data_IF_925535867865
#
_entry.id   IF_925535867865
#
_cell.length_a   1.000
_cell.length_b   1.000
_cell.length_c   1.000
_cell.angle_alpha   90.00
_cell.angle_beta   90.00
_cell.angle_gamma   90.00
#
_symmetry.space_group_name_H-M   'P 1'
#
loop_
_entity.id
_entity.type
_entity.pdbx_description
1 polymer ?
2 polymer ?
3 non-polymer ?
4 water ?
#
# COMPACT_ATOMS: atom_id res chain seq x y z
N UNK A 1 -6.85 -2.00 -19.41
CA UNK A 1 -6.62 -0.54 -19.70
C UNK A 1 -7.79 0.33 -19.18
N UNK A 2 -8.46 -0.23 -18.15
CA UNK A 2 -9.60 0.38 -17.41
C UNK A 2 -11.00 0.03 -17.97
N UNK A 3 -11.54 -1.09 -17.46
CA UNK A 3 -12.82 -1.63 -17.91
C UNK A 3 -13.94 -0.77 -17.41
N UNK A 4 -15.14 -1.01 -17.94
CA UNK A 4 -16.35 -0.27 -17.58
C UNK A 4 -16.74 -0.47 -16.13
N UNK A 5 -16.35 -1.63 -15.59
CA UNK A 5 -16.64 -2.00 -14.19
C UNK A 5 -15.73 -1.28 -13.20
N UNK A 6 -14.42 -1.19 -13.48
CA UNK A 6 -13.51 -0.32 -12.71
C UNK A 6 -13.97 1.15 -12.75
N UNK A 7 -14.35 1.66 -13.92
CA UNK A 7 -14.79 3.05 -14.04
C UNK A 7 -15.99 3.37 -13.12
N UNK A 8 -17.15 2.72 -13.32
CA UNK A 8 -18.31 2.99 -12.44
C UNK A 8 -18.03 2.34 -11.10
N UNK A 9 -17.00 2.84 -10.43
CA UNK A 9 -16.46 2.15 -9.27
C UNK A 9 -15.43 3.13 -8.73
N UNK A 10 -14.62 3.70 -9.65
CA UNK A 10 -13.78 4.86 -9.37
C UNK A 10 -14.50 6.22 -9.45
N UNK A 11 -15.45 6.38 -10.37
CA UNK A 11 -16.37 7.54 -10.34
C UNK A 11 -17.13 7.57 -9.02
N UNK A 12 -17.59 6.40 -8.59
CA UNK A 12 -18.22 6.19 -7.29
C UNK A 12 -17.41 6.57 -6.06
N UNK A 13 -16.15 6.09 -5.91
CA UNK A 13 -15.46 6.45 -4.66
C UNK A 13 -15.11 7.93 -4.59
N UNK A 14 -14.89 8.58 -5.75
CA UNK A 14 -14.50 10.00 -5.74
C UNK A 14 -15.63 10.97 -5.50
N UNK A 15 -16.88 10.49 -5.61
CA UNK A 15 -18.03 11.32 -5.23
C UNK A 15 -18.39 11.09 -3.75
N UNK A 16 -17.82 10.04 -3.16
CA UNK A 16 -17.94 9.81 -1.73
C UNK A 16 -16.80 10.44 -0.93
N UNK A 17 -15.60 10.51 -1.49
CA UNK A 17 -14.49 11.19 -0.76
C UNK A 17 -14.27 12.61 -1.30
N UNK A 18 -15.29 13.12 -2.00
CA UNK A 18 -15.23 14.41 -2.73
C UNK A 18 -14.71 15.60 -1.95
N UNK A 19 -15.54 16.15 -1.08
CA UNK A 19 -15.16 17.33 -0.32
C UNK A 19 -14.15 17.10 0.80
N UNK A 20 -13.48 15.94 0.76
CA UNK A 20 -12.36 15.70 1.68
C UNK A 20 -11.02 15.51 0.94
N UNK A 21 -11.10 15.38 -0.38
CA UNK A 21 -9.92 15.26 -1.25
C UNK A 21 -8.77 16.02 -0.66
N UNK A 22 -8.93 17.34 -0.67
CA UNK A 22 -7.91 18.27 -0.21
C UNK A 22 -7.23 17.87 1.08
N UNK A 23 -7.98 17.61 2.15
CA UNK A 23 -7.36 17.20 3.41
C UNK A 23 -6.57 15.89 3.30
N UNK A 24 -7.07 14.97 2.47
CA UNK A 24 -6.36 13.69 2.25
C UNK A 24 -5.09 13.92 1.45
N UNK A 25 -5.09 14.96 0.62
CA UNK A 25 -3.89 15.38 -0.13
C UNK A 25 -2.79 15.93 0.78
N UNK A 26 -3.15 16.79 1.74
CA UNK A 26 -2.20 17.23 2.73
C UNK A 26 -1.64 16.01 3.43
N UNK A 27 -2.49 15.17 4.03
CA UNK A 27 -2.00 14.06 4.88
C UNK A 27 -1.17 13.01 4.12
N UNK A 28 -1.52 12.82 2.86
CA UNK A 28 -0.79 11.93 1.99
C UNK A 28 0.68 12.30 1.90
N UNK A 29 1.03 13.50 1.42
CA UNK A 29 2.44 13.88 1.35
C UNK A 29 3.14 13.77 2.70
N UNK A 30 2.49 14.25 3.74
CA UNK A 30 3.01 14.20 5.11
C UNK A 30 3.44 12.77 5.59
N UNK A 31 2.55 11.82 5.37
CA UNK A 31 2.89 10.43 5.56
C UNK A 31 4.06 10.00 4.65
N UNK A 32 4.02 10.35 3.37
CA UNK A 32 5.15 10.06 2.47
C UNK A 32 6.48 10.56 3.03
N UNK A 33 6.54 11.80 3.52
CA UNK A 33 7.80 12.39 3.95
C UNK A 33 8.33 11.73 5.21
N UNK A 34 7.42 11.18 6.02
CA UNK A 34 7.77 10.52 7.27
C UNK A 34 8.20 9.08 6.98
N UNK A 35 7.47 8.38 6.13
CA UNK A 35 7.72 6.95 5.95
C UNK A 35 8.76 6.64 4.83
N UNK A 36 8.95 7.63 3.96
CA UNK A 36 9.91 7.55 2.89
C UNK A 36 10.70 8.85 2.79
N UNK A 37 11.68 9.08 3.71
CA UNK A 37 12.39 10.35 3.93
C UNK A 37 13.10 10.83 2.68
N UNK A 38 13.39 9.86 1.82
CA UNK A 38 14.06 10.12 0.55
C UNK A 38 13.26 11.07 -0.36
N UNK A 39 11.94 10.99 -0.27
CA UNK A 39 11.09 11.78 -1.15
C UNK A 39 11.32 13.29 -0.95
N UNK A 40 11.88 13.68 0.21
CA UNK A 40 12.22 15.10 0.51
C UNK A 40 13.37 15.73 -0.32
N UNK A 41 14.18 14.88 -0.97
CA UNK A 41 15.18 15.33 -1.94
C UNK A 41 14.56 16.29 -2.95
N UNK A 42 13.33 15.98 -3.37
CA UNK A 42 12.65 16.71 -4.47
C UNK A 42 12.07 18.07 -4.03
N UNK A 43 11.67 18.16 -2.76
CA UNK A 43 11.12 19.39 -2.25
C UNK A 43 12.09 20.07 -1.26
N UNK A 44 13.24 20.65 -1.76
CA UNK A 44 14.19 21.30 -0.82
C UNK A 44 13.82 22.76 -0.52
N UNK A 45 12.95 23.33 -1.33
CA UNK A 45 12.56 24.71 -1.17
C UNK A 45 11.44 24.84 -0.15
N UNK A 46 10.85 23.71 0.26
CA UNK A 46 9.71 23.65 1.18
C UNK A 46 10.11 23.62 2.64
N UNK A 47 9.23 24.11 3.52
CA UNK A 47 9.29 23.72 4.92
C UNK A 47 8.55 22.38 5.06
N UNK A 48 9.27 21.36 5.52
CA UNK A 48 8.73 19.98 5.50
C UNK A 48 8.32 19.43 6.90
N UNK A 49 8.50 20.27 7.92
CA UNK A 49 8.20 19.86 9.27
C UNK A 49 6.71 19.58 9.40
N UNK A 50 6.34 18.55 10.21
CA UNK A 50 4.93 18.18 10.48
C UNK A 50 4.06 19.40 10.81
N UNK A 51 3.11 19.72 9.94
CA UNK A 51 2.34 20.90 10.18
C UNK A 51 2.38 21.92 9.07
N UNK A 52 3.47 21.99 8.30
CA UNK A 52 3.66 23.06 7.29
C UNK A 52 2.45 23.44 6.42
N UNK A 53 2.33 24.73 6.12
CA UNK A 53 1.28 25.25 5.25
C UNK A 53 1.66 25.18 3.78
N UNK A 54 2.95 25.07 3.51
CA UNK A 54 3.37 24.74 2.14
C UNK A 54 2.89 23.32 1.81
N UNK A 55 3.16 22.38 2.73
CA UNK A 55 2.71 20.99 2.63
C UNK A 55 1.16 20.88 2.50
N UNK A 56 0.45 21.69 3.28
CA UNK A 56 -1.00 21.84 3.15
C UNK A 56 -1.37 22.43 1.79
N UNK A 57 -0.64 23.46 1.38
CA UNK A 57 -0.88 24.12 0.12
C UNK A 57 -0.54 23.21 -1.05
N UNK A 58 0.45 22.34 -0.85
CA UNK A 58 0.82 21.47 -1.95
C UNK A 58 -0.21 20.35 -2.12
N UNK A 59 -0.61 19.73 -1.00
CA UNK A 59 -1.54 18.60 -1.01
C UNK A 59 -2.90 18.91 -1.64
N UNK A 60 -3.28 20.19 -1.56
CA UNK A 60 -4.50 20.72 -2.17
C UNK A 60 -4.45 20.69 -3.70
N UNK A 61 -3.25 20.77 -4.27
CA UNK A 61 -3.16 20.63 -5.72
C UNK A 61 -2.92 19.19 -6.21
N UNK A 62 -2.18 18.37 -5.45
CA UNK A 62 -2.12 16.92 -5.73
C UNK A 62 -3.53 16.24 -5.72
N UNK A 63 -4.37 16.52 -4.71
CA UNK A 63 -5.78 16.13 -4.76
C UNK A 63 -6.40 16.62 -6.06
N UNK A 64 -6.22 17.90 -6.37
CA UNK A 64 -6.68 18.54 -7.60
C UNK A 64 -6.62 17.69 -8.86
N UNK A 65 -5.40 17.33 -9.27
CA UNK A 65 -5.11 16.43 -10.37
C UNK A 65 -5.91 15.14 -10.28
N UNK A 66 -5.94 14.53 -9.09
CA UNK A 66 -6.62 13.25 -8.87
C UNK A 66 -8.10 13.36 -9.19
N UNK A 67 -8.77 14.28 -8.50
CA UNK A 67 -10.17 14.62 -8.72
C UNK A 67 -10.46 14.84 -10.17
N UNK A 68 -9.60 15.62 -10.81
CA UNK A 68 -9.70 15.90 -12.23
C UNK A 68 -9.56 14.66 -13.07
N UNK A 69 -8.49 13.92 -12.89
CA UNK A 69 -8.27 12.73 -13.70
C UNK A 69 -9.49 11.84 -13.63
N UNK A 70 -10.16 11.81 -12.47
CA UNK A 70 -11.40 11.02 -12.29
C UNK A 70 -12.61 11.54 -13.10
N UNK A 71 -12.76 12.87 -13.20
CA UNK A 71 -13.74 13.54 -14.09
C UNK A 71 -13.60 13.23 -15.59
N UNK A 72 -12.40 12.84 -15.99
CA UNK A 72 -12.12 12.56 -17.40
C UNK A 72 -11.45 11.21 -17.55
N UNK A 73 -12.03 10.21 -16.89
CA UNK A 73 -11.45 8.86 -16.82
C UNK A 73 -11.33 8.12 -18.19
N UNK A 74 -12.05 8.62 -19.20
CA UNK A 74 -11.88 8.14 -20.57
C UNK A 74 -10.66 8.77 -21.26
N UNK A 75 -10.26 9.99 -20.88
CA UNK A 75 -9.10 10.66 -21.50
C UNK A 75 -8.03 11.22 -20.50
N UNK A 76 -7.55 10.36 -19.61
CA UNK A 76 -6.67 10.80 -18.49
C UNK A 76 -5.36 11.51 -18.94
N UNK A 77 -4.89 11.21 -20.15
CA UNK A 77 -3.64 11.76 -20.68
C UNK A 77 -3.73 13.19 -21.23
N UNK A 78 -4.91 13.63 -21.68
CA UNK A 78 -5.09 15.03 -22.11
C UNK A 78 -5.40 15.88 -20.87
N UNK A 79 -6.14 15.25 -19.96
CA UNK A 79 -6.51 15.83 -18.67
C UNK A 79 -5.27 16.25 -17.88
N UNK A 80 -4.22 15.42 -17.90
CA UNK A 80 -3.04 15.64 -17.08
C UNK A 80 -1.81 16.03 -17.88
N UNK A 81 -1.98 16.41 -19.14
CA UNK A 81 -0.84 16.56 -20.08
C UNK A 81 0.26 17.59 -19.72
N UNK A 82 -0.07 18.65 -18.99
CA UNK A 82 1.01 19.56 -18.58
C UNK A 82 1.84 19.02 -17.40
N UNK A 83 1.18 18.27 -16.53
CA UNK A 83 1.86 17.63 -15.40
C UNK A 83 2.88 16.55 -15.77
N UNK A 84 2.75 15.93 -16.94
CA UNK A 84 3.73 14.93 -17.37
C UNK A 84 5.13 15.47 -17.72
N UNK A 85 5.21 16.73 -18.16
CA UNK A 85 6.50 17.39 -18.39
C UNK A 85 7.17 17.75 -17.08
N UNK A 86 6.43 18.45 -16.22
CA UNK A 86 6.95 18.84 -14.93
C UNK A 86 7.67 17.64 -14.32
N UNK A 87 7.01 16.48 -14.22
CA UNK A 87 7.57 15.36 -13.45
C UNK A 87 8.68 14.54 -14.14
N UNK A 88 8.55 14.42 -15.47
CA UNK A 88 9.44 13.59 -16.29
C UNK A 88 10.53 14.40 -16.95
N UNK A 89 10.15 15.51 -17.60
CA UNK A 89 11.07 16.40 -18.34
C UNK A 89 11.90 17.33 -17.43
N UNK A 90 11.22 18.16 -16.64
CA UNK A 90 11.91 19.12 -15.79
C UNK A 90 12.56 18.51 -14.54
N UNK A 91 11.73 17.91 -13.67
CA UNK A 91 12.10 17.54 -12.30
C UNK A 91 12.74 16.18 -12.20
N UNK A 92 12.63 15.44 -13.29
CA UNK A 92 13.19 14.10 -13.45
C UNK A 92 13.03 13.08 -12.33
N UNK A 93 11.76 12.83 -11.93
CA UNK A 93 11.36 11.99 -10.76
C UNK A 93 11.52 10.46 -10.92
N UNK A 94 12.29 9.79 -10.06
CA UNK A 94 12.39 8.31 -10.07
C UNK A 94 10.95 7.73 -10.14
N UNK A 95 10.66 6.80 -11.09
CA UNK A 95 9.28 6.27 -11.20
C UNK A 95 8.79 5.44 -10.01
N UNK A 96 9.70 4.73 -9.35
CA UNK A 96 9.38 4.04 -8.09
C UNK A 96 8.59 4.97 -7.18
N UNK A 97 8.75 6.27 -7.38
CA UNK A 97 8.16 7.20 -6.43
C UNK A 97 6.68 7.33 -6.57
N UNK A 98 6.13 7.02 -7.74
CA UNK A 98 4.66 7.11 -7.89
C UNK A 98 3.85 6.09 -7.08
N UNK A 99 4.37 4.86 -7.02
CA UNK A 99 3.93 3.81 -6.08
C UNK A 99 3.90 4.29 -4.63
N UNK A 100 4.97 4.94 -4.17
CA UNK A 100 5.01 5.30 -2.75
C UNK A 100 3.87 6.26 -2.36
N UNK A 101 3.63 7.28 -3.18
CA UNK A 101 2.58 8.27 -2.87
C UNK A 101 1.20 7.64 -2.92
N UNK A 102 0.97 6.84 -3.96
CA UNK A 102 -0.29 6.14 -4.15
C UNK A 102 -0.52 5.24 -2.96
N UNK A 103 0.51 4.50 -2.56
CA UNK A 103 0.42 3.65 -1.37
C UNK A 103 -0.03 4.46 -0.14
N UNK A 104 0.59 5.63 0.05
CA UNK A 104 0.24 6.52 1.16
C UNK A 104 -1.15 7.04 1.02
N UNK A 105 -1.53 7.32 -0.22
CA UNK A 105 -2.90 7.74 -0.52
C UNK A 105 -4.02 6.72 -0.13
N UNK A 106 -3.83 5.43 -0.43
CA UNK A 106 -4.69 4.37 0.09
C UNK A 106 -4.71 4.30 1.61
N UNK A 107 -3.56 4.39 2.28
CA UNK A 107 -3.55 4.38 3.77
C UNK A 107 -4.54 5.41 4.38
N UNK A 108 -4.54 6.62 3.80
CA UNK A 108 -5.38 7.72 4.27
C UNK A 108 -6.88 7.46 4.01
N UNK A 109 -7.25 6.95 2.83
CA UNK A 109 -8.68 6.66 2.62
C UNK A 109 -9.15 5.52 3.56
N UNK A 110 -8.28 4.54 3.78
CA UNK A 110 -8.61 3.45 4.71
C UNK A 110 -8.74 3.94 6.15
N UNK A 111 -8.00 4.99 6.51
CA UNK A 111 -8.10 5.56 7.87
C UNK A 111 -9.45 6.24 8.08
N UNK A 112 -9.78 7.18 7.21
CA UNK A 112 -10.95 8.03 7.33
C UNK A 112 -12.25 7.43 6.78
N UNK A 113 -12.15 6.33 6.04
CA UNK A 113 -13.31 5.74 5.36
C UNK A 113 -13.18 4.22 5.14
N UNK A 114 -13.15 3.41 6.24
CA UNK A 114 -12.71 2.03 6.20
C UNK A 114 -13.58 1.22 5.29
N UNK A 115 -14.82 1.70 5.14
CA UNK A 115 -15.86 0.97 4.42
C UNK A 115 -16.05 1.38 2.94
N UNK A 116 -15.40 2.44 2.47
CA UNK A 116 -15.41 2.69 1.03
C UNK A 116 -14.41 1.69 0.39
N UNK A 117 -13.33 1.40 1.13
CA UNK A 117 -12.22 0.60 0.60
C UNK A 117 -12.41 -0.91 0.80
N UNK A 118 -13.53 -1.44 0.29
CA UNK A 118 -13.72 -2.90 0.21
C UNK A 118 -12.55 -3.54 -0.57
N UNK A 119 -12.32 -4.85 -0.42
CA UNK A 119 -11.42 -5.49 -1.39
C UNK A 119 -11.56 -5.04 -2.86
N UNK A 120 -12.75 -5.09 -3.47
CA UNK A 120 -12.94 -4.66 -4.89
C UNK A 120 -12.61 -3.19 -5.23
N UNK A 121 -13.09 -2.25 -4.42
CA UNK A 121 -12.75 -0.84 -4.58
C UNK A 121 -11.22 -0.70 -4.54
N UNK A 122 -10.62 -1.37 -3.57
CA UNK A 122 -9.19 -1.40 -3.42
C UNK A 122 -8.54 -1.80 -4.74
N UNK A 123 -9.22 -2.68 -5.47
CA UNK A 123 -8.71 -3.15 -6.76
C UNK A 123 -8.85 -2.06 -7.84
N UNK A 124 -10.05 -1.51 -8.00
CA UNK A 124 -10.30 -0.49 -9.00
C UNK A 124 -9.41 0.74 -8.73
N UNK A 125 -9.24 1.07 -7.45
CA UNK A 125 -8.54 2.30 -7.10
C UNK A 125 -7.10 2.08 -7.36
N UNK A 126 -6.65 0.86 -7.11
CA UNK A 126 -5.25 0.57 -7.29
C UNK A 126 -4.81 0.57 -8.75
N UNK A 127 -5.67 0.14 -9.68
CA UNK A 127 -5.31 0.31 -11.08
C UNK A 127 -5.53 1.75 -11.62
N UNK A 128 -6.53 2.48 -11.09
CA UNK A 128 -6.66 3.90 -11.43
C UNK A 128 -5.43 4.73 -11.01
N UNK A 129 -4.96 4.56 -9.76
CA UNK A 129 -3.73 5.24 -9.25
C UNK A 129 -2.47 5.02 -10.07
N UNK A 130 -2.23 3.80 -10.53
CA UNK A 130 -1.07 3.62 -11.37
C UNK A 130 -1.45 3.43 -12.81
N UNK A 131 -2.52 4.08 -13.22
CA UNK A 131 -2.70 4.52 -14.61
C UNK A 131 -2.49 6.04 -14.62
N UNK A 132 -2.72 6.69 -13.48
CA UNK A 132 -2.32 8.07 -13.26
C UNK A 132 -0.77 8.24 -13.21
N UNK A 133 -0.08 7.32 -12.53
CA UNK A 133 1.39 7.33 -12.47
C UNK A 133 2.05 6.92 -13.78
N UNK A 134 1.27 6.47 -14.75
CA UNK A 134 1.82 6.15 -16.05
C UNK A 134 1.72 7.34 -17.01
N UNK A 135 0.72 8.17 -16.79
CA UNK A 135 0.59 9.37 -17.60
C UNK A 135 1.69 10.35 -17.19
N UNK A 136 2.07 10.32 -15.91
CA UNK A 136 3.02 11.28 -15.36
C UNK A 136 4.46 10.86 -15.58
N UNK A 137 4.66 9.61 -16.01
CA UNK A 137 5.99 9.10 -16.29
C UNK A 137 6.12 8.76 -17.74
N UNK A 138 5.20 9.28 -18.56
CA UNK A 138 5.00 8.84 -19.97
C UNK A 138 6.19 9.06 -20.91
N UNK A 139 6.77 10.26 -20.83
CA UNK A 139 7.91 10.63 -21.68
C UNK A 139 9.22 9.82 -21.47
N UNK A 140 9.29 8.99 -20.43
CA UNK A 140 10.38 8.00 -20.29
C UNK A 140 10.18 6.79 -21.24
N UNK A 141 9.00 6.73 -21.89
CA UNK A 141 8.66 5.69 -22.90
C UNK A 141 7.85 6.25 -24.13
N UNK B 1 18.58 -5.04 10.63
CA UNK B 1 18.08 -3.68 10.95
C UNK B 1 18.39 -3.33 12.41
N UNK B 2 18.66 -2.06 12.69
CA UNK B 2 18.73 -1.54 14.08
C UNK B 2 17.45 -0.74 14.51
N UNK B 3 16.86 -1.16 15.63
CA UNK B 3 15.60 -0.60 16.12
C UNK B 3 15.82 0.34 17.32
N UNK B 4 15.08 1.45 17.37
CA UNK B 4 15.14 2.39 18.51
C UNK B 4 14.20 1.92 19.63
N UNK B 5 14.35 2.51 20.81
CA UNK B 5 13.51 2.17 21.96
C UNK B 5 12.06 2.53 21.64
N UNK B 6 11.90 3.75 21.13
CA UNK B 6 10.59 4.35 20.88
C UNK B 6 9.88 3.69 19.69
N UNK B 7 10.66 2.94 18.90
CA UNK B 7 10.20 2.28 17.67
C UNK B 7 9.49 0.99 18.02
N UNK B 8 10.10 0.23 18.95
CA UNK B 8 9.57 -0.99 19.55
C UNK B 8 8.27 -0.76 20.30
N UNK B 9 8.14 0.42 20.89
CA UNK B 9 6.91 0.77 21.58
C UNK B 9 5.70 0.82 20.64
N UNK B 10 5.79 1.66 19.60
CA UNK B 10 4.79 1.73 18.55
C UNK B 10 4.44 0.37 17.93
N UNK B 11 5.46 -0.46 17.71
CA UNK B 11 5.23 -1.74 17.09
C UNK B 11 4.53 -2.72 18.05
N UNK B 12 5.09 -2.84 19.26
CA UNK B 12 4.63 -3.79 20.29
C UNK B 12 3.27 -3.41 20.90
N UNK B 13 3.11 -2.12 21.17
CA UNK B 13 1.87 -1.61 21.71
C UNK B 13 0.65 -1.87 20.83
N UNK B 14 0.90 -2.03 19.50
CA UNK B 14 -0.11 -2.11 18.42
C UNK B 14 -0.42 -3.56 18.07
N UNK B 15 0.63 -4.37 17.96
CA UNK B 15 0.44 -5.82 17.94
C UNK B 15 -0.53 -6.29 19.03
N UNK B 16 -0.43 -5.67 20.21
CA UNK B 16 -1.19 -6.07 21.38
C UNK B 16 -2.68 -6.11 21.12
N UNK B 17 -3.15 -5.30 20.19
CA UNK B 17 -4.59 -5.14 19.99
C UNK B 17 -5.14 -5.79 18.69
N UNK B 18 -4.29 -6.43 17.90
CA UNK B 18 -4.66 -6.94 16.56
C UNK B 18 -5.39 -8.29 16.58
N UNK B 19 -6.53 -8.37 15.87
CA UNK B 19 -7.24 -9.64 15.67
C UNK B 19 -6.66 -10.43 14.48
N UNK B 20 -5.88 -11.48 14.77
CA UNK B 20 -5.14 -12.13 13.69
C UNK B 20 -6.03 -12.86 12.72
N UNK B 21 -7.13 -13.40 13.21
CA UNK B 21 -8.04 -14.12 12.34
C UNK B 21 -8.75 -13.14 11.43
N UNK B 22 -9.16 -11.98 11.95
CA UNK B 22 -9.82 -11.04 11.07
C UNK B 22 -8.84 -10.58 9.96
N UNK B 23 -7.77 -9.86 10.34
CA UNK B 23 -6.77 -9.33 9.42
C UNK B 23 -6.14 -10.37 8.56
N UNK B 24 -5.73 -11.50 9.13
CA UNK B 24 -5.15 -12.59 8.35
C UNK B 24 -5.91 -12.80 7.06
N UNK B 25 -7.24 -12.90 7.17
CA UNK B 25 -8.14 -13.16 6.04
C UNK B 25 -8.31 -11.94 5.09
N UNK B 26 -8.21 -10.71 5.64
CA UNK B 26 -8.25 -9.50 4.84
C UNK B 26 -6.98 -9.46 3.98
N UNK B 27 -5.85 -9.57 4.64
CA UNK B 27 -4.55 -9.51 3.99
C UNK B 27 -4.50 -10.44 2.76
N UNK B 28 -4.93 -11.68 2.95
CA UNK B 28 -4.74 -12.68 1.94
C UNK B 28 -5.75 -12.55 0.82
N UNK B 29 -6.97 -12.18 1.18
CA UNK B 29 -8.03 -12.04 0.21
C UNK B 29 -7.68 -10.88 -0.70
N UNK B 30 -7.20 -9.77 -0.12
CA UNK B 30 -6.91 -8.59 -0.90
C UNK B 30 -5.78 -8.87 -1.87
N UNK B 31 -4.77 -9.59 -1.41
CA UNK B 31 -3.63 -10.00 -2.25
C UNK B 31 -4.11 -10.75 -3.48
N UNK B 32 -4.96 -11.75 -3.25
CA UNK B 32 -5.46 -12.62 -4.32
C UNK B 32 -6.29 -11.83 -5.31
N UNK B 33 -7.01 -10.84 -4.82
CA UNK B 33 -7.90 -10.03 -5.65
C UNK B 33 -7.20 -8.85 -6.37
N UNK B 34 -6.32 -8.15 -5.68
CA UNK B 34 -5.63 -7.02 -6.29
C UNK B 34 -4.52 -7.51 -7.20
N UNK B 35 -3.87 -8.62 -6.88
CA UNK B 35 -2.83 -9.11 -7.79
C UNK B 35 -3.11 -10.51 -8.32
N UNK B 36 -4.04 -10.65 -9.26
CA UNK B 36 -4.64 -11.96 -9.57
C UNK B 36 -3.65 -13.06 -9.98
N UNK B 37 -2.41 -12.69 -10.34
CA UNK B 37 -1.36 -13.68 -10.67
C UNK B 37 -0.84 -14.44 -9.45
N UNK B 38 -0.95 -13.86 -8.26
CA UNK B 38 -0.62 -14.59 -7.05
C UNK B 38 -1.50 -15.86 -6.90
N UNK B 39 -2.62 -15.88 -7.62
CA UNK B 39 -3.58 -16.99 -7.60
C UNK B 39 -2.99 -18.34 -7.93
N UNK B 40 -2.10 -18.42 -8.92
CA UNK B 40 -1.62 -19.76 -9.34
C UNK B 40 -0.89 -20.54 -8.26
N UNK B 41 -0.27 -19.85 -7.32
CA UNK B 41 0.40 -20.52 -6.22
C UNK B 41 -0.52 -21.33 -5.30
N UNK B 42 -1.82 -21.01 -5.30
CA UNK B 42 -2.80 -21.56 -4.32
C UNK B 42 -3.89 -22.44 -4.98
N UNK B 43 -3.50 -23.33 -5.88
CA UNK B 43 -4.49 -24.03 -6.73
C UNK B 43 -5.14 -25.14 -5.97
N UNK B 44 -4.34 -25.79 -5.12
CA UNK B 44 -4.86 -26.74 -4.16
C UNK B 44 -6.10 -26.27 -3.34
N UNK B 45 -6.40 -24.96 -3.36
CA UNK B 45 -7.49 -24.37 -2.57
C UNK B 45 -8.85 -24.41 -3.31
N UNK B 46 -8.93 -25.15 -4.41
CA UNK B 46 -10.18 -25.14 -5.17
C UNK B 46 -10.45 -23.74 -5.72
N UNK B 47 -11.70 -23.43 -6.07
CA UNK B 47 -11.93 -22.25 -6.90
C UNK B 47 -11.53 -20.90 -6.32
N UNK B 48 -10.71 -20.18 -7.07
CA UNK B 48 -10.54 -18.74 -6.84
C UNK B 48 -11.20 -18.08 -8.09
N UNK B 49 -10.63 -17.08 -8.77
CA UNK B 49 -11.26 -16.61 -10.06
C UNK B 49 -12.33 -15.50 -10.00
N UNK B 50 -13.00 -15.37 -8.86
CA UNK B 50 -13.94 -14.25 -8.67
C UNK B 50 -13.84 -13.71 -7.24
N UNK B 51 -13.85 -12.40 -7.12
CA UNK B 51 -13.86 -11.77 -5.81
C UNK B 51 -14.70 -12.55 -4.79
N UNK B 52 -15.94 -12.90 -5.12
CA UNK B 52 -16.76 -13.54 -4.07
C UNK B 52 -16.30 -14.97 -3.79
N UNK B 53 -15.82 -15.68 -4.80
CA UNK B 53 -15.24 -17.01 -4.59
C UNK B 53 -14.13 -16.90 -3.53
N UNK B 54 -13.18 -15.98 -3.74
CA UNK B 54 -12.04 -15.73 -2.84
C UNK B 54 -12.50 -15.48 -1.41
N UNK B 55 -13.51 -14.65 -1.28
CA UNK B 55 -14.03 -14.22 0.03
C UNK B 55 -14.64 -15.38 0.83
N UNK B 56 -15.40 -16.24 0.17
CA UNK B 56 -16.11 -17.33 0.81
C UNK B 56 -15.38 -18.66 0.84
N UNK B 57 -14.07 -18.65 0.61
CA UNK B 57 -13.24 -19.86 0.71
C UNK B 57 -12.66 -20.12 2.12
N UNK B 58 -13.01 -21.26 2.73
CA UNK B 58 -12.50 -21.52 4.08
C UNK B 58 -10.97 -21.62 4.17
N UNK B 59 -10.31 -22.05 3.09
CA UNK B 59 -8.86 -22.14 3.06
C UNK B 59 -8.23 -20.76 3.21
N UNK B 60 -8.87 -19.77 2.59
CA UNK B 60 -8.31 -18.43 2.56
C UNK B 60 -8.27 -17.87 3.97
N UNK B 61 -9.34 -18.10 4.73
CA UNK B 61 -9.39 -17.73 6.14
C UNK B 61 -8.33 -18.47 6.97
N UNK B 62 -8.23 -19.80 6.80
CA UNK B 62 -7.27 -20.61 7.58
C UNK B 62 -5.81 -20.29 7.23
N UNK B 63 -5.48 -20.26 5.93
CA UNK B 63 -4.13 -19.88 5.51
C UNK B 63 -3.77 -18.48 5.99
N UNK B 64 -4.67 -17.51 5.70
CA UNK B 64 -4.51 -16.11 6.09
C UNK B 64 -4.07 -15.94 7.53
N UNK B 65 -4.75 -16.62 8.44
CA UNK B 65 -4.44 -16.61 9.88
C UNK B 65 -3.03 -17.12 10.20
N UNK B 66 -2.56 -18.07 9.40
CA UNK B 66 -1.25 -18.67 9.60
C UNK B 66 -0.17 -17.66 9.22
N UNK B 67 -0.34 -17.05 8.04
CA UNK B 67 0.53 -15.97 7.56
C UNK B 67 0.74 -14.90 8.63
N UNK B 68 -0.36 -14.38 9.19
CA UNK B 68 -0.25 -13.32 10.19
C UNK B 68 0.44 -13.79 11.44
N UNK B 69 0.01 -14.91 12.01
CA UNK B 69 0.76 -15.45 13.15
C UNK B 69 2.28 -15.43 12.91
N UNK B 70 2.67 -15.65 11.67
CA UNK B 70 4.07 -15.65 11.27
C UNK B 70 4.73 -14.29 11.56
N UNK B 71 4.19 -13.21 10.99
CA UNK B 71 4.51 -11.83 11.44
C UNK B 71 4.52 -11.70 12.95
N UNK B 72 3.69 -12.48 13.64
CA UNK B 72 3.76 -12.52 15.09
C UNK B 72 5.20 -12.74 15.56
N UNK B 73 5.75 -13.89 15.18
CA UNK B 73 7.13 -14.25 15.49
C UNK B 73 8.18 -13.12 15.32
N UNK B 74 7.94 -12.21 14.37
CA UNK B 74 8.81 -11.05 14.18
C UNK B 74 8.62 -10.05 15.30
N UNK B 75 7.36 -9.71 15.64
CA UNK B 75 7.09 -8.80 16.76
C UNK B 75 7.84 -9.28 18.01
N UNK B 76 7.87 -10.60 18.20
CA UNK B 76 8.43 -11.24 19.37
C UNK B 76 9.95 -11.11 19.40
N UNK B 77 10.60 -11.46 18.29
CA UNK B 77 12.05 -11.53 18.25
C UNK B 77 12.81 -10.26 17.89
N UNK B 78 12.11 -9.18 17.52
CA UNK B 78 12.69 -8.01 16.83
C UNK B 78 14.16 -7.97 16.42
N UNK B 79 15.10 -8.34 17.28
CA UNK B 79 16.55 -8.42 16.91
C UNK B 79 16.95 -9.63 16.01
N UNK B 80 16.24 -10.75 16.15
CA UNK B 80 16.62 -12.03 15.54
C UNK B 80 15.76 -12.36 14.28
N UNK B 81 15.60 -11.43 13.32
CA UNK B 81 14.54 -11.62 12.27
C UNK B 81 14.91 -12.67 11.21
N UNK B 82 16.18 -12.73 10.81
CA UNK B 82 16.73 -13.92 10.13
C UNK B 82 16.66 -15.11 11.12
N UNK B 83 17.14 -16.27 10.74
CA UNK B 83 17.23 -17.39 11.64
C UNK B 83 15.89 -17.82 12.10
N UNK B 84 14.98 -16.88 12.11
CA UNK B 84 13.60 -17.19 12.50
C UNK B 84 12.72 -17.45 11.27
N UNK B 85 13.12 -16.88 10.13
CA UNK B 85 12.46 -17.16 8.87
C UNK B 85 13.26 -18.07 7.95
N UNK B 86 14.39 -18.61 8.42
CA UNK B 86 15.28 -19.49 7.57
C UNK B 86 14.59 -20.69 6.91
N UNK B 87 13.91 -21.50 7.72
CA UNK B 87 13.20 -22.66 7.21
C UNK B 87 12.07 -22.19 6.27
N UNK B 88 11.29 -21.19 6.69
CA UNK B 88 10.25 -20.53 5.82
C UNK B 88 10.76 -19.95 4.46
N UNK B 89 11.99 -19.40 4.47
CA UNK B 89 12.68 -18.94 3.27
C UNK B 89 12.94 -20.09 2.26
N UNK B 90 13.55 -21.18 2.73
CA UNK B 90 13.74 -22.39 1.91
C UNK B 90 12.44 -22.82 1.19
N UNK B 91 11.33 -22.77 1.92
CA UNK B 91 10.04 -23.24 1.44
C UNK B 91 9.48 -22.34 0.33
N UNK B 92 9.45 -21.03 0.60
CA UNK B 92 8.99 -20.06 -0.39
C UNK B 92 9.91 -19.98 -1.62
N UNK B 93 11.23 -19.98 -1.39
CA UNK B 93 12.22 -19.93 -2.48
C UNK B 93 12.44 -21.28 -3.20
N UNK B 94 13.03 -22.27 -2.51
CA UNK B 94 13.39 -23.60 -3.08
C UNK B 94 12.28 -24.49 -3.63
N UNK B 95 11.15 -24.57 -2.92
CA UNK B 95 10.02 -25.46 -3.27
C UNK B 95 8.99 -24.78 -4.20
N UNK B 96 8.49 -23.62 -3.76
CA UNK B 96 7.40 -22.90 -4.46
C UNK B 96 7.87 -21.98 -5.61
N UNK B 97 9.01 -21.31 -5.41
CA UNK B 97 9.56 -20.39 -6.39
C UNK B 97 8.67 -19.15 -6.55
N UNK B 98 8.32 -18.55 -5.41
CA UNK B 98 7.69 -17.26 -5.32
C UNK B 98 8.74 -16.18 -5.51
N UNK B 99 8.58 -15.37 -6.57
CA UNK B 99 9.44 -14.20 -6.75
C UNK B 99 9.28 -13.22 -5.59
N UNK B 100 10.41 -12.79 -4.97
CA UNK B 100 10.46 -11.92 -3.77
C UNK B 100 9.63 -10.64 -3.80
N UNK B 101 9.44 -10.07 -4.99
CA UNK B 101 8.67 -8.84 -5.20
C UNK B 101 7.22 -8.95 -4.68
N UNK B 102 6.66 -10.15 -4.71
CA UNK B 102 5.33 -10.42 -4.12
C UNK B 102 5.36 -10.33 -2.61
N UNK B 103 6.52 -10.56 -1.97
CA UNK B 103 6.63 -10.39 -0.50
C UNK B 103 6.45 -8.92 -0.18
N UNK B 104 6.97 -8.04 -1.02
CA UNK B 104 6.67 -6.63 -0.84
C UNK B 104 5.14 -6.39 -1.02
N UNK B 105 4.55 -6.85 -2.12
CA UNK B 105 3.12 -6.67 -2.29
C UNK B 105 2.33 -7.10 -1.05
N UNK B 106 2.66 -8.24 -0.43
CA UNK B 106 1.94 -8.61 0.79
C UNK B 106 2.18 -7.65 2.01
N UNK B 107 3.37 -7.06 2.09
CA UNK B 107 3.70 -6.11 3.15
C UNK B 107 2.83 -4.87 3.02
N UNK B 108 2.87 -4.27 1.84
CA UNK B 108 2.10 -3.05 1.60
C UNK B 108 0.64 -3.27 1.92
N UNK B 109 0.03 -4.31 1.34
CA UNK B 109 -1.38 -4.66 1.63
C UNK B 109 -1.69 -4.83 3.14
N UNK B 110 -0.71 -5.37 3.88
CA UNK B 110 -0.84 -5.52 5.34
C UNK B 110 -1.02 -4.17 6.02
N UNK B 111 -0.20 -3.18 5.62
CA UNK B 111 -0.34 -1.83 6.15
C UNK B 111 -1.71 -1.25 5.87
N UNK B 112 -2.30 -1.48 4.70
CA UNK B 112 -3.66 -0.98 4.43
C UNK B 112 -4.63 -1.60 5.41
N UNK B 113 -4.53 -2.93 5.60
CA UNK B 113 -5.30 -3.67 6.62
C UNK B 113 -5.22 -3.00 8.00
N UNK B 114 -4.02 -2.96 8.60
CA UNK B 114 -3.88 -2.31 9.89
C UNK B 114 -4.38 -0.84 9.87
N UNK B 115 -4.19 -0.14 8.74
CA UNK B 115 -4.67 1.25 8.57
C UNK B 115 -6.20 1.46 8.70
N UNK B 116 -6.96 0.69 7.93
CA UNK B 116 -8.41 0.71 7.96
C UNK B 116 -8.98 0.28 9.30
N UNK B 117 -8.34 -0.73 9.91
CA UNK B 117 -8.76 -1.33 11.17
C UNK B 117 -8.51 -0.47 12.42
N UNK B 118 -7.46 0.36 12.41
CA UNK B 118 -7.06 1.13 13.61
C UNK B 118 -7.41 2.62 13.54
N UNK B 119 -7.83 3.07 12.36
CA UNK B 119 -8.21 4.47 12.11
C UNK B 119 -7.17 5.54 12.44
N UNK B 120 -7.46 6.35 13.44
CA UNK B 120 -6.63 7.49 13.74
C UNK B 120 -5.41 7.09 14.55
N UNK B 121 -5.44 5.89 15.14
CA UNK B 121 -4.33 5.43 15.98
C UNK B 121 -3.16 4.90 15.16
N UNK B 122 -3.36 4.79 13.84
CA UNK B 122 -2.27 4.54 12.93
C UNK B 122 -1.64 5.89 12.53
N UNK B 123 -1.03 6.54 13.52
CA UNK B 123 -0.28 7.77 13.30
C UNK B 123 0.86 7.56 12.30
N UNK B 124 1.37 8.65 11.70
CA UNK B 124 2.44 8.63 10.69
C UNK B 124 3.77 8.00 11.16
N UNK B 125 4.24 8.39 12.35
CA UNK B 125 5.35 7.75 13.06
C UNK B 125 5.22 6.21 13.16
N UNK B 126 4.04 5.76 13.52
CA UNK B 126 3.67 4.37 13.70
C UNK B 126 3.65 3.63 12.40
N UNK B 127 3.14 4.28 11.39
CA UNK B 127 3.11 3.74 10.04
C UNK B 127 4.53 3.63 9.47
N UNK B 128 5.43 4.46 9.97
CA UNK B 128 6.83 4.41 9.57
C UNK B 128 7.56 3.22 10.20
N UNK B 129 7.23 2.93 11.47
CA UNK B 129 7.78 1.78 12.22
C UNK B 129 7.27 0.53 11.59
N UNK B 130 5.95 0.49 11.34
CA UNK B 130 5.33 -0.66 10.67
C UNK B 130 5.89 -1.02 9.30
N UNK B 131 6.21 0.00 8.51
CA UNK B 131 6.91 -0.17 7.23
C UNK B 131 8.33 -0.75 7.40
N UNK B 132 9.08 -0.21 8.36
CA UNK B 132 10.41 -0.72 8.71
C UNK B 132 10.35 -2.23 9.05
N UNK B 133 9.30 -2.66 9.74
CA UNK B 133 9.12 -4.07 10.05
C UNK B 133 8.70 -4.92 8.85
N UNK B 134 7.69 -4.45 8.11
CA UNK B 134 7.14 -5.22 6.98
C UNK B 134 8.23 -5.47 5.91
N UNK B 135 9.12 -4.48 5.80
CA UNK B 135 10.29 -4.50 4.93
C UNK B 135 11.39 -5.42 5.50
N UNK B 136 11.55 -5.45 6.84
CA UNK B 136 12.55 -6.32 7.47
C UNK B 136 12.24 -7.81 7.28
N UNK B 137 10.95 -8.13 7.38
CA UNK B 137 10.44 -9.49 7.23
C UNK B 137 10.54 -9.94 5.80
N UNK B 138 10.05 -9.10 4.89
CA UNK B 138 10.16 -9.34 3.43
C UNK B 138 11.60 -9.59 2.98
N UNK B 139 12.52 -8.76 3.47
CA UNK B 139 13.97 -8.98 3.34
C UNK B 139 14.46 -10.31 3.92
N UNK B 140 13.88 -10.74 5.04
CA UNK B 140 14.27 -11.96 5.76
C UNK B 140 13.74 -13.28 5.18
N UNK B 141 12.79 -13.16 4.23
CA UNK B 141 12.41 -14.29 3.36
C UNK B 141 13.19 -14.32 2.02
N UNK B 142 13.63 -13.16 1.56
CA UNK B 142 14.50 -13.06 0.40
C UNK B 142 15.70 -13.98 0.57
N UNK B 143 16.45 -13.81 1.67
CA UNK B 143 17.51 -14.73 2.14
C UNK B 143 17.96 -15.83 1.17
N UNK B 144 17.12 -16.86 1.00
CA UNK B 144 17.41 -18.04 0.18
C UNK B 144 17.41 -17.76 -1.33
N UNK B 145 17.75 -16.53 -1.71
CA UNK B 145 17.92 -16.14 -3.11
C UNK B 145 19.37 -15.74 -3.35
N UNK B 146 20.22 -16.76 -3.38
CA UNK B 146 21.65 -16.59 -3.63
C UNK B 146 22.12 -17.57 -4.73
X LIG C 1 4.58 19.52 -8.49
X LIG C 1 0.76 16.61 -8.82
X LIG C 1 3.40 12.72 -7.69
X LIG C 1 7.30 15.64 -7.06
X LIG C 1 3.27 19.12 -8.67
X LIG C 1 2.12 19.98 -8.98
X LIG C 1 1.06 19.13 -9.06
X LIG C 1 1.52 17.75 -8.83
X LIG C 1 -0.42 19.48 -9.37
X LIG C 1 2.13 21.54 -9.15
X LIG C 1 1.53 21.98 -10.52
X LIG C 1 1.49 23.49 -10.82
X LIG C 1 2.00 23.87 -11.90
X LIG C 1 0.94 24.34 -10.03
X LIG C 1 1.14 15.31 -8.58
X LIG C 1 0.29 14.14 -8.73
X LIG C 1 1.00 13.06 -8.43
X LIG C 1 2.34 13.51 -8.07
X LIG C 1 -1.20 14.14 -9.16
X LIG C 1 0.45 11.61 -8.47
X LIG C 1 0.76 10.70 -7.54
X LIG C 1 4.67 13.18 -7.37
X LIG C 1 5.73 12.40 -6.81
X LIG C 1 6.79 13.18 -6.63
X LIG C 1 6.46 14.52 -7.10
X LIG C 1 5.60 10.89 -6.47
X LIG C 1 8.16 12.73 -6.07
X LIG C 1 8.30 12.45 -4.76
X LIG C 1 6.93 16.98 -7.31
X LIG C 1 7.76 18.18 -7.12
X LIG C 1 6.89 19.36 -7.57
X LIG C 1 5.65 18.77 -8.01
X LIG C 1 9.20 18.32 -6.55
X LIG C 1 7.23 20.88 -7.62
X LIG C 1 7.18 21.61 -6.26
X LIG C 1 6.60 23.00 -6.43
X LIG C 1 6.03 23.28 -7.51
X LIG C 1 6.71 23.82 -5.49
X LIG C 1 2.88 17.80 -8.60
X LIG C 1 2.38 14.89 -8.18
X LIG C 1 5.15 14.48 -7.53
X LIG C 1 5.70 17.39 -7.82
X LIG C 1 4.01 16.11 -8.10
X LIG D 1 3.03 -21.24 3.14
X LIG D 1 4.21 -17.30 5.70
X LIG D 1 4.19 -14.47 1.74
X LIG D 1 2.74 -18.34 -0.82
X LIG D 1 3.22 -20.41 4.22
X LIG D 1 3.02 -20.72 5.63
X LIG D 1 3.34 -19.63 6.34
X LIG D 1 3.77 -18.58 5.40
X LIG D 1 3.26 -19.49 7.87
X LIG D 1 2.47 -22.05 6.21
X LIG D 1 3.51 -22.86 6.98
X LIG D 1 3.56 -24.30 6.50
X LIG D 1 4.69 -24.89 6.52
X LIG D 1 2.47 -24.83 6.11
X LIG D 1 4.34 -16.21 4.86
X LIG D 1 4.75 -14.88 5.26
X LIG D 1 4.76 -14.09 4.19
X LIG D 1 4.34 -14.89 3.05
X LIG D 1 5.14 -14.39 6.66
X LIG D 1 5.14 -12.59 4.24
X LIG D 1 5.63 -11.92 3.18
X LIG D 1 3.78 -15.27 0.68
X LIG D 1 3.59 -14.86 -0.69
X LIG D 1 3.19 -15.92 -1.40
X LIG D 1 3.12 -17.06 -0.49
X LIG D 1 3.80 -13.43 -1.24
X LIG D 1 2.87 -15.96 -2.93
X LIG D 1 1.81 -15.37 -3.48
X LIG D 1 2.67 -19.46 -0.02
X LIG D 1 2.27 -20.77 -0.46
X LIG D 1 2.37 -21.68 0.78
X LIG D 1 2.81 -20.82 1.84
X LIG D 1 1.83 -21.18 -1.89
X LIG D 1 2.04 -23.19 0.87
X LIG D 1 0.53 -23.40 0.77
X LIG D 1 0.12 -24.85 0.95
X LIG D 1 0.99 -25.66 1.42
X LIG D 1 -1.09 -25.18 0.64
X LIG D 1 3.69 -19.11 4.12
X LIG D 1 4.09 -16.19 3.50
X LIG D 1 3.48 -16.61 0.76
X LIG D 1 2.97 -19.53 1.33
X LIG D 1 3.63 -17.91 2.29
#
# INVERSE_FOLDING_TARGET
VLSGTDKTNVKSIFSKIGGQADDYGAEALERMFVTYPQTKTYFPHFDVSPGSAQVKAHGKKVAGGLSEAANHIDDIATSLSKLSDLHAQKLRVDPVNFKLLGQCFLVVVAIHNPSALTPEAHASLDKFLCAVGLVLTAKYR
VHWSAEEKQLITGLWGKVNVAECGAEALARLLIVYPWTQRFFTSFGNLSSASAVLGNPNVRAHGKKVLTSFGEAVKNLDNIKNTFAQLSELHCDKLHVDPENFRLLGDILIIVLAGHFGKDFTPDCQAAWQKLVRAVAHALARKYH
HEM CHA CHB CHC CHD C1A C2A C3A C4A CMA CAA CBA CGA O1A O2A C1B C2B C3B C4B CMB CAB CBB C1C C2C C3C C4C CMC CAC CBC C1D C2D C3D C4D CMD CAD CBD CGD O1D O2D NA NB NC ND FE
HEM CHA CHB CHC CHD C1A C2A C3A C4A CMA CAA CBA CGA O1A O2A C1B C2B C3B C4B CMB CAB CBB C1C C2C C3C C4C CMC CAC CBC C1D C2D C3D C4D CMD CAD CBD CGD O1D O2D NA NB NC ND FE
#
